data_IF_209477666952
#
_entry.id   IF_209477666952
#
_cell.length_a   1.000
_cell.length_b   1.000
_cell.length_c   1.000
_cell.angle_alpha   90.00
_cell.angle_beta   90.00
_cell.angle_gamma   90.00
#
_symmetry.space_group_name_H-M   'P 1'
#
loop_
_entity.id
_entity.type
_entity.pdbx_description
1 polymer ?
#
# COMPACT_ATOMS: atom_id res chain seq x y z
N UNK A 1 30.06 27.57 -57.68
CA UNK A 1 29.81 28.62 -56.48
C UNK A 1 30.12 27.42 -55.26
N UNK A 2 31.15 28.19 -54.41
CA UNK A 2 31.58 27.73 -52.87
C UNK A 2 30.51 28.43 -51.77
N UNK A 3 29.16 27.44 -51.53
CA UNK A 3 28.82 27.49 -50.69
C UNK A 3 29.54 27.75 -49.58
N UNK A 4 28.64 28.94 -49.01
CA UNK A 4 29.76 29.52 -47.49
C UNK A 4 29.36 28.40 -46.26
N UNK A 5 30.16 27.65 -45.56
CA UNK A 5 29.54 26.83 -44.66
C UNK A 5 29.34 27.50 -43.08
N UNK A 6 29.26 28.42 -43.25
CA UNK A 6 28.58 29.41 -42.05
C UNK A 6 27.19 29.65 -41.86
N UNK A 7 26.42 29.46 -43.28
CA UNK A 7 24.50 29.39 -43.28
C UNK A 7 23.92 28.01 -42.35
N UNK A 8 24.59 27.14 -42.39
CA UNK A 8 23.89 25.91 -41.90
C UNK A 8 24.48 25.83 -40.37
N UNK A 9 25.48 26.55 -39.77
CA UNK A 9 25.59 26.62 -38.19
C UNK A 9 24.17 27.32 -37.88
N UNK A 10 24.26 28.12 -38.37
CA UNK A 10 22.87 29.24 -37.98
C UNK A 10 21.59 28.63 -37.66
N UNK A 11 21.58 27.89 -39.08
CA UNK A 11 20.06 27.28 -39.37
C UNK A 11 20.23 26.26 -38.28
N UNK A 12 20.82 25.48 -37.91
CA UNK A 12 21.47 24.32 -37.04
C UNK A 12 20.71 24.66 -34.98
N UNK A 13 21.32 25.86 -34.58
CA UNK A 13 21.52 26.75 -33.57
C UNK A 13 19.61 27.17 -33.65
N UNK A 14 18.93 27.64 -34.61
CA UNK A 14 18.06 27.75 -34.86
C UNK A 14 16.88 26.69 -34.27
N UNK A 15 16.72 26.06 -35.36
CA UNK A 15 16.22 24.46 -34.99
C UNK A 15 16.06 24.16 -34.01
N UNK A 16 17.28 24.19 -32.91
CA UNK A 16 17.40 23.45 -31.95
C UNK A 16 16.93 24.03 -30.97
N UNK A 17 16.68 25.41 -30.83
CA UNK A 17 16.18 26.85 -29.98
C UNK A 17 14.73 26.26 -30.23
N UNK A 18 14.34 26.17 -31.70
CA UNK A 18 12.43 25.97 -31.63
C UNK A 18 12.32 24.40 -30.94
N UNK A 19 13.32 23.49 -31.04
CA UNK A 19 12.63 22.18 -30.50
C UNK A 19 12.39 22.09 -29.17
N UNK A 20 13.65 22.97 -28.29
CA UNK A 20 13.74 23.25 -27.25
C UNK A 20 12.27 24.26 -26.35
N UNK A 21 12.40 25.10 -27.09
CA UNK A 21 10.81 25.80 -26.68
C UNK A 21 9.79 25.42 -26.77
N UNK A 22 9.42 24.47 -27.97
CA UNK A 22 8.38 23.32 -28.27
C UNK A 22 8.15 22.50 -27.25
N UNK A 23 9.37 22.04 -26.36
CA UNK A 23 9.10 20.97 -25.54
C UNK A 23 8.77 21.68 -23.74
N UNK A 24 9.31 22.91 -23.91
CA UNK A 24 9.32 23.59 -22.62
C UNK A 24 7.53 23.96 -22.50
N UNK A 25 6.94 24.06 -23.79
CA UNK A 25 5.73 24.96 -23.89
C UNK A 25 4.70 23.91 -23.86
N UNK A 26 4.93 22.24 -24.45
CA UNK A 26 4.57 21.22 -23.94
C UNK A 26 4.62 20.55 -22.76
N UNK A 27 5.80 20.90 -21.57
CA UNK A 27 5.85 20.84 -20.46
C UNK A 27 4.84 21.82 -19.71
N UNK A 28 4.96 22.87 -20.22
CA UNK A 28 4.03 24.14 -19.18
C UNK A 28 2.20 23.51 -19.92
N UNK A 29 2.01 23.60 -21.06
CA UNK A 29 0.85 23.13 -21.33
C UNK A 29 0.26 21.85 -20.51
N UNK A 30 1.26 20.59 -20.21
CA UNK A 30 0.79 19.75 -19.52
C UNK A 30 0.64 20.07 -17.67
N UNK A 31 1.58 20.60 -17.35
CA UNK A 31 1.53 20.75 -16.25
C UNK A 31 0.06 22.25 -15.96
N UNK A 32 -0.23 22.76 -16.63
CA UNK A 32 -1.21 23.54 -16.81
C UNK A 32 -2.75 22.85 -17.23
N UNK A 33 -2.64 22.12 -17.63
CA UNK A 33 -3.91 20.91 -17.53
C UNK A 33 -3.73 19.96 -16.93
N UNK A 34 -2.81 19.66 -15.87
CA UNK A 34 -2.77 18.95 -14.89
C UNK A 34 -3.42 19.69 -13.96
N UNK A 35 -2.87 20.70 -13.46
CA UNK A 35 -3.16 21.52 -12.79
C UNK A 35 -4.87 22.19 -12.94
N UNK A 36 -5.08 22.45 -13.93
CA UNK A 36 -6.66 22.56 -13.99
C UNK A 36 -7.49 21.50 -14.53
N UNK A 37 -7.30 20.11 -14.16
CA UNK A 37 -8.15 19.00 -13.78
C UNK A 37 -7.67 18.82 -12.52
N UNK A 38 -6.77 19.20 -11.76
CA UNK A 38 -6.81 19.10 -10.27
C UNK A 38 -7.76 20.01 -9.39
N UNK A 39 -7.98 21.50 -10.04
CA UNK A 39 -9.67 21.93 -9.76
C UNK A 39 -11.16 21.27 -10.28
N UNK A 40 -10.70 19.70 -10.49
CA UNK A 40 -12.34 19.71 -11.31
C UNK A 40 -12.32 17.89 -10.57
N UNK A 41 -11.96 17.71 -9.48
CA UNK A 41 -11.98 16.44 -8.30
C UNK A 41 -13.45 16.75 -7.84
N UNK A 42 -14.47 16.58 -8.81
CA UNK A 42 -15.24 16.54 -7.97
C UNK A 42 -15.64 15.31 -7.46
N UNK A 43 -15.38 15.11 -6.22
CA UNK A 43 -16.06 14.47 -5.21
C UNK A 43 -17.34 14.95 -4.67
N UNK A 44 -18.20 13.59 -3.91
CA UNK A 44 -18.98 14.32 -2.83
C UNK A 44 -18.74 13.40 -1.59
N UNK A 45 -18.56 14.87 -0.92
CA UNK A 45 -18.07 14.73 0.75
C UNK A 45 -19.51 14.74 1.12
N UNK A 46 -19.88 14.03 1.84
CA UNK A 46 -20.81 13.79 2.66
C UNK A 46 -20.68 14.07 4.23
N UNK A 47 -20.41 14.92 4.77
CA UNK A 47 -20.52 14.74 6.48
C UNK A 47 -21.37 14.01 7.11
N UNK A 48 -21.17 12.97 7.88
CA UNK A 48 -22.07 12.10 8.19
C UNK A 48 -22.55 13.15 9.60
N UNK A 49 -23.65 13.22 9.81
CA UNK A 49 -24.32 15.05 10.76
C UNK A 49 -24.98 13.33 11.73
N UNK A 50 -25.18 12.24 11.20
CA UNK A 50 -25.58 11.45 12.19
C UNK A 50 -26.10 9.74 11.39
N UNK A 51 -25.16 8.73 12.22
CA UNK A 51 -25.22 7.43 12.01
C UNK A 51 -26.48 7.26 12.87
N UNK A 52 -27.49 7.27 12.54
CA UNK A 52 -28.42 6.79 13.29
C UNK A 52 -27.82 5.79 14.54
N UNK A 53 -28.37 6.33 15.84
CA UNK A 53 -28.20 5.34 16.71
C UNK A 53 -29.96 4.87 16.84
N UNK A 54 -30.99 4.65 16.37
CA UNK A 54 -32.54 4.29 16.58
C UNK A 54 -32.56 2.79 15.40
N UNK A 55 -31.78 2.18 15.03
CA UNK A 55 -31.69 0.86 14.60
C UNK A 55 -31.86 -0.04 15.30
N UNK A 56 -33.00 0.19 15.81
CA UNK A 56 -32.93 -1.48 16.74
C UNK A 56 -32.73 -3.21 15.90
N UNK A 57 -31.22 -3.28 16.11
CA UNK A 57 -31.06 -4.70 14.88
C UNK A 57 -30.51 -5.41 15.93
N UNK A 58 -30.93 -6.37 15.97
CA UNK A 58 -30.50 -8.32 17.14
C UNK A 58 -29.29 -8.56 16.29
N UNK A 59 -28.22 -8.97 17.59
CA UNK A 59 -27.12 -9.29 16.70
C UNK A 59 -27.08 -10.67 16.35
N UNK A 60 -25.82 -10.87 15.24
CA UNK A 60 -25.62 -12.31 14.40
C UNK A 60 -24.19 -12.45 14.99
N UNK A 61 -23.56 -13.72 15.40
CA UNK A 61 -22.36 -13.96 16.59
C UNK A 61 -21.17 -14.44 16.06
N UNK A 62 -19.94 -13.59 15.69
CA UNK A 62 -18.41 -13.66 15.96
C UNK A 62 -17.92 -15.12 16.32
N UNK A 63 -16.98 -16.05 15.56
CA UNK A 63 -16.26 -16.90 16.65
C UNK A 63 -14.74 -16.92 16.06
N UNK A 64 -14.04 -16.47 17.23
CA UNK A 64 -12.82 -16.61 16.62
C UNK A 64 -12.20 -18.70 16.99
N UNK A 65 -11.01 -19.16 16.19
CA UNK A 65 -10.91 -20.57 16.13
C UNK A 65 -9.66 -20.76 17.60
N UNK A 66 -9.90 -22.03 17.60
CA UNK A 66 -9.22 -22.50 18.49
C UNK A 66 -10.08 -24.17 18.51
N UNK A 67 -8.68 -24.86 18.38
CA UNK A 67 -9.09 -26.39 17.90
C UNK A 67 -8.95 -27.57 19.10
N UNK A 68 -9.96 -28.23 19.18
CA UNK A 68 -9.90 -29.51 19.66
C UNK A 68 -11.50 -30.59 19.37
N UNK A 69 -11.50 -31.84 19.13
CA UNK A 69 -12.57 -33.10 18.77
C UNK A 69 -13.31 -32.93 19.23
N UNK A 70 -14.77 -33.10 18.49
CA UNK A 70 -16.29 -33.80 18.61
C UNK A 70 -17.01 -34.12 17.01
N UNK A 71 -17.33 -35.28 16.81
CA UNK A 71 -18.58 -35.71 16.42
C UNK A 71 -19.67 -36.04 16.72
N UNK A 72 -20.84 -36.39 16.20
CA UNK A 72 -21.61 -35.09 15.46
C UNK A 72 -22.97 -34.99 16.15
N UNK A 73 -23.70 -33.91 16.62
CA UNK A 73 -25.56 -34.42 16.30
C UNK A 73 -25.78 -32.94 15.70
N UNK A 74 -26.70 -33.11 15.01
CA UNK A 74 -27.94 -32.65 13.77
C UNK A 74 -28.27 -31.11 14.36
N UNK A 75 -28.28 -30.00 14.28
CA UNK A 75 -29.25 -29.34 13.91
C UNK A 75 -28.46 -27.87 13.27
N UNK A 76 -29.40 -27.69 11.74
CA UNK A 76 -29.37 -26.33 11.00
C UNK A 76 -29.51 -24.64 11.56
N UNK A 77 -28.41 -24.26 11.52
CA UNK A 77 -29.24 -22.70 11.57
C UNK A 77 -27.66 -22.04 10.78
N UNK A 78 -27.09 -21.04 9.78
CA UNK A 78 -26.29 -20.83 9.69
C UNK A 78 -25.45 -19.58 10.78
N UNK A 79 -24.72 -19.78 10.54
CA UNK A 79 -23.56 -18.40 12.06
C UNK A 79 -22.77 -17.73 10.81
N UNK A 80 -22.89 -16.25 11.13
CA UNK A 80 -21.59 -15.62 10.37
C UNK A 80 -21.36 -14.32 11.43
N UNK A 81 -20.54 -13.65 12.06
CA UNK A 81 -20.10 -13.14 12.81
C UNK A 81 -19.70 -11.67 13.52
N UNK A 82 -19.95 -11.28 14.32
CA UNK A 82 -20.07 -9.90 15.13
C UNK A 82 -18.78 -10.35 16.16
N UNK A 83 -17.77 -8.68 16.01
CA UNK A 83 -16.47 -8.60 16.33
C UNK A 83 -16.81 -7.82 18.13
N UNK A 84 -16.56 -8.82 19.15
CA UNK A 84 -16.67 -7.90 20.36
C UNK A 84 -15.65 -8.09 20.92
N UNK A 85 -14.31 -6.88 20.73
CA UNK A 85 -13.23 -6.64 21.97
C UNK A 85 -13.82 -6.52 23.09
N UNK A 86 -13.61 -7.86 23.97
CA UNK A 86 -13.85 -8.03 25.23
C UNK A 86 -12.07 -7.99 25.79
N UNK A 87 -11.88 -7.55 26.40
CA UNK A 87 -10.31 -7.11 27.44
C UNK A 87 -11.03 -7.64 28.66
N UNK A 88 -10.86 -9.03 28.75
CA UNK A 88 -11.02 -9.65 30.00
C UNK A 88 -10.17 -8.81 30.92
N UNK A 89 -9.81 -7.79 31.34
CA UNK A 89 -9.13 -7.10 32.22
C UNK A 89 -8.99 -5.96 32.76
N UNK A 90 -10.33 -5.41 31.86
CA UNK A 90 -11.58 -4.13 32.76
C UNK A 90 -12.90 -3.82 32.01
N UNK A 91 -14.07 -4.42 32.42
CA UNK A 91 -15.66 -4.99 31.87
C UNK A 91 -15.84 -2.95 31.95
N UNK A 92 -14.78 -2.63 31.08
CA UNK A 92 -15.19 -1.51 30.10
C UNK A 92 -15.48 -1.54 29.25
N UNK A 93 -17.26 -1.43 28.42
CA UNK A 93 -17.34 -1.94 27.36
C UNK A 93 -16.83 -0.19 26.50
N UNK A 94 -16.08 -0.18 25.64
CA UNK A 94 -15.09 0.70 24.69
C UNK A 94 -16.23 0.96 23.74
N UNK A 95 -16.23 2.73 23.69
CA UNK A 95 -16.80 3.24 22.56
C UNK A 95 -17.01 2.70 21.14
N UNK A 96 -18.12 2.30 20.55
CA UNK A 96 -18.32 2.47 18.94
C UNK A 96 -17.90 3.07 18.48
N UNK A 97 -17.09 2.18 17.37
CA UNK A 97 -16.68 3.72 15.93
C UNK A 97 -17.64 4.64 15.94
N UNK A 98 -17.01 6.23 15.60
CA UNK A 98 -17.73 7.29 15.20
C UNK A 98 -17.03 7.21 13.75
N UNK A 99 -18.05 7.53 12.94
CA UNK A 99 -18.47 7.50 11.59
C UNK A 99 -17.90 9.25 11.21
N UNK A 100 -16.95 9.88 10.79
CA UNK A 100 -16.75 10.86 10.69
C UNK A 100 -16.97 11.71 9.24
N UNK A 101 -16.88 11.01 8.03
CA UNK A 101 -16.45 11.46 6.58
C UNK A 101 -17.20 9.87 5.48
N UNK A 102 -17.97 10.18 4.73
CA UNK A 102 -17.74 9.82 4.16
C UNK A 102 -17.73 10.25 2.61
N UNK A 103 -16.37 9.45 2.01
CA UNK A 103 -16.34 10.40 0.70
C UNK A 103 -16.42 9.32 -0.40
N UNK A 104 -17.64 9.74 -1.31
CA UNK A 104 -17.88 9.02 -2.61
C UNK A 104 -17.19 9.57 -4.33
N UNK A 105 -16.58 8.66 -4.25
CA UNK A 105 -15.68 9.07 -6.08
C UNK A 105 -16.97 9.34 -7.23
N UNK A 106 -17.13 10.61 -7.99
CA UNK A 106 -18.09 10.60 -8.89
C UNK A 106 -17.85 9.81 -9.81
N UNK A 107 -16.41 9.26 -10.28
CA UNK A 107 -16.50 8.87 -11.56
C UNK A 107 -16.15 7.52 -10.88
N UNK A 108 -16.97 6.77 -11.28
CA UNK A 108 -17.17 5.25 -10.74
C UNK A 108 -16.63 4.55 -11.55
N UNK A 109 -15.78 4.80 -12.55
CA UNK A 109 -15.13 3.97 -13.87
C UNK A 109 -14.32 3.08 -13.00
N UNK A 110 -13.50 3.12 -12.32
CA UNK A 110 -12.41 2.61 -11.59
C UNK A 110 -12.66 1.75 -10.51
N UNK A 111 -13.74 2.48 -9.08
CA UNK A 111 -13.87 1.63 -8.34
C UNK A 111 -15.15 2.30 -7.92
N UNK A 112 -16.55 1.47 -7.71
CA UNK A 112 -17.71 1.74 -7.46
C UNK A 112 -18.13 1.11 -5.96
N UNK A 113 -17.26 1.96 -4.95
CA UNK A 113 -17.74 2.69 -3.42
C UNK A 113 -17.45 3.95 -2.91
N UNK A 114 -17.25 3.81 -1.60
CA UNK A 114 -17.64 4.99 -0.96
C UNK A 114 -16.21 4.56 0.10
N UNK A 115 -15.41 5.67 0.49
CA UNK A 115 -14.62 5.56 1.87
C UNK A 115 -15.48 6.29 3.38
N UNK A 116 -15.40 5.31 4.04
CA UNK A 116 -15.80 6.16 5.17
C UNK A 116 -14.68 5.81 6.32
N UNK A 117 -14.19 6.76 7.04
CA UNK A 117 -13.56 7.29 7.86
C UNK A 117 -14.11 7.38 9.29
N UNK A 118 -13.57 6.09 10.36
CA UNK A 118 -14.22 6.13 11.34
C UNK A 118 -12.73 6.57 12.44
N UNK A 119 -13.08 6.98 13.87
CA UNK A 119 -12.22 6.65 15.01
C UNK A 119 -12.97 5.79 15.67
N UNK A 120 -12.19 4.80 16.38
CA UNK A 120 -12.86 3.99 17.34
C UNK A 120 -11.27 3.21 18.07
N UNK A 121 -11.83 2.26 19.37
CA UNK A 121 -10.96 1.78 19.80
C UNK A 121 -10.42 0.72 18.92
N UNK A 122 -8.75 0.85 18.89
CA UNK A 122 -8.15 -0.24 17.96
C UNK A 122 -8.36 -1.63 18.65
N UNK A 123 -8.00 -3.02 17.49
CA UNK A 123 -8.34 -4.39 18.04
C UNK A 123 -8.10 -4.68 19.44
N UNK A 124 -6.88 -3.99 19.87
CA UNK A 124 -6.18 -4.56 20.62
C UNK A 124 -6.89 -3.88 22.31
N UNK A 125 -7.77 -2.66 22.42
CA UNK A 125 -8.01 -2.02 23.22
C UNK A 125 -7.64 -1.39 23.76
N UNK A 126 -6.26 -0.78 23.38
CA UNK A 126 -5.38 -0.13 24.35
C UNK A 126 -5.01 1.28 23.94
N UNK A 127 -5.97 1.13 22.85
CA UNK A 127 -5.61 2.71 22.48
C UNK A 127 -7.14 3.19 21.34
N UNK A 128 -6.71 4.15 20.72
CA UNK A 128 -7.78 4.43 19.59
C UNK A 128 -6.66 4.77 18.45
N UNK A 129 -7.77 4.11 17.17
CA UNK A 129 -7.31 4.73 15.88
C UNK A 129 -8.42 4.83 15.02
N UNK A 130 -7.99 5.65 14.02
CA UNK A 130 -8.60 6.37 12.63
C UNK A 130 -8.28 5.15 11.97
N UNK A 131 -9.50 4.71 11.25
CA UNK A 131 -9.52 3.51 9.94
C UNK A 131 -10.48 4.24 8.55
N UNK A 132 -9.31 3.66 7.22
CA UNK A 132 -10.54 3.96 6.36
C UNK A 132 -10.84 2.90 5.51
N UNK A 133 -11.90 2.60 6.01
CA UNK A 133 -13.05 1.43 5.21
C UNK A 133 -13.73 2.00 4.20
N UNK A 134 -13.67 0.67 3.28
CA UNK A 134 -14.52 0.75 2.31
C UNK A 134 -15.90 0.48 2.00
N UNK A 135 -16.48 1.15 1.36
CA UNK A 135 -18.32 1.07 1.30
C UNK A 135 -18.76 0.05 -0.04
N UNK A 136 -19.27 -0.95 -0.11
CA UNK A 136 -20.18 -1.63 0.95
C UNK A 136 -19.29 -2.61 1.49
N UNK A 137 -18.14 -2.81 1.42
CA UNK A 137 -17.77 -3.94 2.12
C UNK A 137 -17.14 -3.99 3.78
N UNK A 138 -17.50 -2.72 4.01
CA UNK A 138 -17.80 -2.86 5.71
C UNK A 138 -16.97 -3.40 6.51
N UNK A 139 -16.22 -4.17 6.06
CA UNK A 139 -15.33 -5.41 6.66
C UNK A 139 -13.84 -5.37 6.42
N UNK A 140 -13.78 -4.43 5.39
CA UNK A 140 -12.19 -4.38 4.55
C UNK A 140 -12.09 -2.52 5.56
N UNK A 141 -11.03 -2.86 6.42
CA UNK A 141 -9.68 -1.93 7.04
C UNK A 141 -8.74 -1.72 5.99
N UNK A 142 -8.64 -0.82 5.20
CA UNK A 142 -7.57 -0.51 3.85
C UNK A 142 -6.22 0.48 4.15
N UNK A 143 -6.74 0.68 5.60
CA UNK A 143 -5.34 1.86 6.23
C UNK A 143 -6.32 1.68 8.13
N UNK A 144 -5.13 2.06 8.53
CA UNK A 144 -5.27 2.10 10.40
C UNK A 144 -4.12 3.32 10.42
N UNK A 145 -4.37 4.31 11.58
CA UNK A 145 -3.81 5.24 11.87
C UNK A 145 -3.77 5.65 13.50
N UNK A 146 -2.75 5.09 14.61
CA UNK A 146 -2.98 5.57 15.44
C UNK A 146 -2.91 6.82 16.15
N UNK A 147 -4.30 7.33 17.26
CA UNK A 147 -4.46 8.11 17.44
C UNK A 147 -3.78 8.38 18.60
N UNK A 148 -3.33 9.80 19.07
CA UNK A 148 -2.99 10.64 19.91
C UNK A 148 -4.30 10.86 21.69
N UNK A 149 -5.06 9.44 21.80
CA UNK A 149 -6.17 9.92 22.79
C UNK A 149 -5.46 11.04 23.90
N UNK A 150 -6.62 11.55 24.33
CA UNK A 150 -5.94 12.11 25.75
C UNK A 150 -6.84 11.44 26.87
N UNK A 151 -6.23 11.18 27.97
CA UNK A 151 -6.53 10.14 28.87
C UNK A 151 -7.84 10.33 29.84
N UNK A 152 -7.69 11.96 29.79
CA UNK A 152 -9.55 12.40 30.17
C UNK A 152 -10.58 13.22 29.59
N UNK A 153 -10.17 12.81 28.30
CA UNK A 153 -11.21 13.44 27.03
C UNK A 153 -12.37 12.81 27.16
N UNK A 154 -13.96 12.88 26.79
CA UNK A 154 -14.91 12.40 26.34
C UNK A 154 -14.32 12.00 24.67
N UNK A 155 -15.04 10.48 24.67
CA UNK A 155 -14.98 10.06 23.11
C UNK A 155 -16.01 10.62 22.15
N UNK A 156 -16.12 11.91 21.34
CA UNK A 156 -17.16 12.28 20.86
C UNK A 156 -16.55 12.62 18.83
N UNK A 157 -17.27 13.17 18.08
CA UNK A 157 -16.93 12.92 17.27
C UNK A 157 -16.35 14.56 16.97
N UNK A 158 -16.59 15.32 17.23
CA UNK A 158 -16.14 16.91 17.32
C UNK A 158 -14.31 16.61 17.76
N UNK A 159 -14.42 16.24 18.79
CA UNK A 159 -13.02 16.16 19.16
C UNK A 159 -11.84 15.06 18.73
N UNK A 160 -12.20 13.96 18.42
CA UNK A 160 -11.57 13.24 17.31
C UNK A 160 -10.51 12.94 16.64
N UNK A 161 -12.00 14.31 15.59
CA UNK A 161 -11.22 14.90 14.42
C UNK A 161 -10.02 15.75 14.51
N UNK A 162 -9.75 16.07 15.65
CA UNK A 162 -8.93 16.96 16.00
C UNK A 162 -7.57 16.37 16.68
N UNK A 163 -7.49 15.12 17.10
CA UNK A 163 -6.94 14.07 17.40
C UNK A 163 -5.67 14.01 16.61
N UNK A 164 -4.10 13.87 16.75
CA UNK A 164 -3.17 14.20 15.85
C UNK A 164 -3.02 12.69 15.91
N UNK A 165 -2.34 12.26 14.97
CA UNK A 165 -1.87 10.79 14.59
C UNK A 165 -0.61 10.73 15.06
N UNK A 166 -0.10 9.10 15.84
CA UNK A 166 1.29 8.88 16.35
C UNK A 166 1.80 8.41 15.15
N UNK A 167 1.79 9.37 13.73
CA UNK A 167 2.72 9.15 12.49
C UNK A 167 3.86 8.58 12.95
N UNK A 168 4.70 8.58 13.81
CA UNK A 168 5.93 8.05 14.01
C UNK A 168 6.00 6.23 14.49
N UNK A 169 5.23 5.80 14.81
CA UNK A 169 5.14 4.38 15.23
C UNK A 169 4.78 3.89 14.16
N UNK A 170 5.13 2.12 13.88
CA UNK A 170 4.91 1.47 12.91
C UNK A 170 3.41 1.48 12.42
N UNK A 171 3.31 0.78 11.36
CA UNK A 171 1.71 0.48 11.02
C UNK A 171 1.00 -0.23 11.53
N UNK A 172 -0.05 -0.46 12.51
CA UNK A 172 -0.31 -1.11 12.83
C UNK A 172 -1.10 -3.02 12.27
N UNK A 173 -1.60 -2.73 10.97
CA UNK A 173 -2.07 -3.34 10.56
C UNK A 173 -0.81 -4.45 9.92
N UNK A 174 -0.64 -5.58 10.67
CA UNK A 174 0.20 -6.58 10.37
C UNK A 174 1.16 -6.99 8.55
N UNK A 175 0.25 -6.79 7.82
CA UNK A 175 0.63 -7.13 6.51
C UNK A 175 1.55 -5.82 6.11
N UNK A 176 0.98 -4.10 6.53
CA UNK A 176 1.82 -3.59 6.05
C UNK A 176 2.65 -3.42 6.87
N UNK A 177 3.15 -3.55 8.24
CA UNK A 177 4.36 -3.78 8.97
C UNK A 177 5.24 -4.46 8.18
N UNK A 178 5.15 -5.96 7.83
CA UNK A 178 5.90 -7.01 6.61
C UNK A 178 5.91 -6.39 5.39
N UNK A 179 4.88 -5.25 4.77
CA UNK A 179 6.00 -4.68 3.61
C UNK A 179 6.89 -3.78 4.11
N UNK A 180 6.56 -3.08 4.98
CA UNK A 180 8.07 -1.90 6.01
C UNK A 180 9.32 -2.45 5.59
N UNK A 181 9.04 -3.92 6.55
CA UNK A 181 10.41 -4.25 7.06
C UNK A 181 11.44 -5.21 5.64
N UNK A 182 10.79 -5.12 4.64
CA UNK A 182 11.51 -6.17 3.75
C UNK A 182 12.70 -5.51 3.30
N UNK A 183 12.48 -4.43 3.05
CA UNK A 183 14.29 -3.87 2.38
C UNK A 183 15.05 -3.66 3.60
N UNK A 184 14.74 -3.85 5.24
CA UNK A 184 15.58 -4.14 6.03
C UNK A 184 16.15 -5.50 6.12
N UNK A 185 14.82 -6.34 5.40
CA UNK A 185 15.32 -8.14 5.80
C UNK A 185 16.46 -8.44 4.60
N UNK A 186 15.80 -7.55 3.31
CA UNK A 186 16.53 -8.05 2.68
C UNK A 186 18.15 -7.18 2.41
N UNK A 187 18.25 -5.92 3.46
CA UNK A 187 19.63 -5.65 3.49
C UNK A 187 19.63 -4.37 2.31
N UNK A 188 18.46 -4.22 1.59
CA UNK A 188 18.38 -2.88 0.46
C UNK A 188 18.52 -1.66 1.34
N UNK A 189 17.91 -1.74 2.69
CA UNK A 189 18.73 -0.63 3.32
C UNK A 189 19.79 -1.27 4.37
N UNK A 190 21.03 -0.26 4.90
CA UNK A 190 21.91 -0.34 5.47
C UNK A 190 21.07 -0.75 6.86
N UNK A 191 21.35 -2.10 7.69
CA UNK A 191 20.89 -2.77 9.18
C UNK A 191 21.40 -1.16 10.65
N UNK A 192 20.77 -0.20 9.18
CA UNK A 192 20.49 0.73 11.40
C UNK A 192 18.86 0.48 11.57
N UNK A 193 18.88 -0.14 12.21
CA UNK A 193 17.69 -0.94 12.42
C UNK A 193 16.62 0.41 13.45
N UNK A 194 17.35 1.60 13.26
CA UNK A 194 17.07 2.90 14.24
C UNK A 194 16.69 3.95 12.65
N UNK A 195 15.50 4.31 13.02
CA UNK A 195 15.07 5.27 11.97
C UNK A 195 15.90 6.53 12.23
N UNK A 196 16.65 7.29 13.38
CA UNK A 196 17.89 8.29 13.60
C UNK A 196 19.22 7.70 13.17
N UNK A 197 19.45 7.23 12.73
CA UNK A 197 21.12 6.97 11.68
C UNK A 197 21.01 5.90 10.62
N UNK A 198 20.86 6.86 9.68
CA UNK A 198 21.37 6.38 8.36
C UNK A 198 22.72 7.20 7.92
N UNK A 199 23.51 5.74 8.51
CA UNK A 199 25.01 6.26 8.44
C UNK A 199 26.00 7.08 7.52
N UNK A 200 25.64 6.20 6.11
CA UNK A 200 26.13 6.62 4.81
C UNK A 200 26.27 8.09 3.90
N UNK A 201 24.65 8.79 4.93
CA UNK A 201 24.55 9.93 4.60
C UNK A 201 23.38 9.86 2.59
N UNK A 202 23.62 8.58 2.20
CA UNK A 202 22.86 8.54 0.92
C UNK A 202 21.33 8.93 1.59
N UNK A 203 20.46 9.33 -0.31
CA UNK A 203 19.13 9.12 -0.41
C UNK A 203 18.85 7.82 -1.03
N UNK A 204 18.35 7.46 -0.16
CA UNK A 204 17.28 5.77 -0.80
C UNK A 204 15.94 7.00 -1.48
N UNK A 205 15.61 5.90 -2.15
CA UNK A 205 14.28 6.42 -3.20
C UNK A 205 13.17 5.09 -3.19
N UNK A 206 12.62 5.72 -2.83
CA UNK A 206 11.47 3.97 -2.32
C UNK A 206 10.11 4.93 -3.15
N UNK A 207 9.12 3.80 -4.08
CA UNK A 207 7.86 3.95 -4.55
C UNK A 207 7.34 3.28 -4.44
N UNK A 208 5.94 3.81 -3.85
CA UNK A 208 5.04 2.99 -3.18
C UNK A 208 3.94 3.06 -4.54
N UNK A 209 3.46 2.03 -5.14
CA UNK A 209 2.16 1.71 -5.66
C UNK A 209 1.25 1.52 -4.79
N UNK A 210 -0.08 2.22 -5.23
CA UNK A 210 -1.11 2.38 -3.97
C UNK A 210 -0.84 3.80 -2.76
N UNK A 211 -1.52 4.03 -2.81
CA UNK A 211 -1.45 5.28 -1.54
C UNK A 211 -2.46 4.57 0.12
N UNK A 212 -3.75 3.74 -0.48
CA UNK A 212 -4.73 3.89 0.92
C UNK A 212 -4.89 4.81 1.59
N UNK A 213 -4.68 4.88 2.46
CA UNK A 213 -4.44 5.43 3.99
C UNK A 213 -3.11 6.30 4.36
N UNK A 214 -1.75 6.01 3.48
CA UNK A 214 -0.71 6.86 3.39
C UNK A 214 0.03 6.03 4.29
N UNK A 215 -0.55 5.15 5.28
CA UNK A 215 0.45 4.33 6.10
C UNK A 215 1.91 4.65 6.15
N UNK A 216 2.14 3.02 4.67
CA UNK A 216 3.33 2.66 4.22
C UNK A 216 3.74 4.08 3.56
N UNK A 217 3.74 4.59 3.26
CA UNK A 217 4.91 6.05 2.58
C UNK A 217 5.13 6.76 3.55
N UNK A 218 4.35 7.04 4.53
CA UNK A 218 4.23 7.87 5.48
C UNK A 218 5.45 7.74 6.72
N UNK A 219 5.07 6.36 6.73
CA UNK A 219 6.21 5.55 7.80
C UNK A 219 7.74 6.00 7.27
N UNK A 220 7.85 5.56 6.01
CA UNK A 220 9.24 5.91 5.17
C UNK A 220 9.21 7.10 5.27
N UNK A 221 8.96 8.04 5.18
CA UNK A 221 8.89 9.74 4.77
C UNK A 221 9.48 10.27 6.43
N UNK A 222 8.19 9.88 7.61
CA UNK A 222 8.74 10.22 9.11
C UNK A 222 10.40 9.29 9.88
N UNK A 223 10.73 8.01 8.91
CA UNK A 223 11.70 7.31 9.48
C UNK A 223 13.00 8.64 9.56
N UNK A 224 12.85 9.29 8.47
CA UNK A 224 14.41 9.86 7.58
C UNK A 224 14.00 10.98 6.65
N UNK A 225 14.23 12.18 6.69
CA UNK A 225 14.70 13.06 5.58
C UNK A 225 15.52 12.51 4.79
N UNK A 226 16.32 11.26 4.61
CA UNK A 226 17.31 10.54 3.31
C UNK A 226 15.95 9.33 2.38
N UNK A 227 15.12 9.90 3.23
CA UNK A 227 13.60 8.98 2.13
C UNK A 227 13.79 9.16 1.48
N UNK A 228 13.22 9.48 -0.29
CA UNK A 228 13.00 9.79 -1.02
C UNK A 228 11.85 9.07 -1.69
N UNK A 229 10.52 9.50 -0.90
CA UNK A 229 8.97 8.69 -0.94
C UNK A 229 8.67 9.41 -2.23
N UNK A 230 7.91 8.60 -3.50
CA UNK A 230 7.28 8.81 -4.18
C UNK A 230 6.15 7.78 -4.41
N UNK A 231 4.82 8.49 -3.87
CA UNK A 231 3.44 7.07 -4.11
C UNK A 231 3.06 7.60 -5.54
N UNK A 232 2.34 6.07 -5.77
CA UNK A 232 1.51 6.38 -7.33
C UNK A 232 0.05 6.01 -7.46
N UNK A 233 -0.80 6.61 -6.90
CA UNK A 233 -2.55 5.81 -6.95
C UNK A 233 -3.21 6.53 -8.34
N UNK A 234 -4.18 6.17 -8.19
CA UNK A 234 -5.48 5.93 -9.67
C UNK A 234 -6.43 7.07 -9.01
N UNK A 235 -6.45 6.54 -7.97
CA UNK A 235 -7.96 7.50 -7.17
C UNK A 235 -7.86 9.07 -6.23
N UNK A 236 -8.10 10.02 -7.07
CA UNK A 236 -7.80 11.23 -6.60
C UNK A 236 -8.62 11.12 -4.83
N UNK A 237 -9.10 10.39 -4.31
CA UNK A 237 -10.26 10.26 -3.49
C UNK A 237 -9.27 9.70 -2.06
N UNK A 238 -8.16 9.20 -2.84
CA UNK A 238 -7.47 8.77 -1.66
C UNK A 238 -6.18 9.69 -1.55
N UNK A 239 -6.12 10.61 -1.97
CA UNK A 239 -5.09 11.49 -2.11
C UNK A 239 -5.52 12.77 -1.07
N UNK A 240 -6.67 13.03 -1.18
CA UNK A 240 -7.75 14.09 -0.45
C UNK A 240 -7.94 13.42 0.96
N UNK A 241 -8.18 12.12 1.29
CA UNK A 241 -8.43 11.61 2.29
C UNK A 241 -6.79 11.20 3.04
N UNK A 242 -5.26 11.04 2.23
CA UNK A 242 -4.42 10.48 3.10
C UNK A 242 -4.21 12.25 3.45
N UNK A 243 -4.36 13.60 2.72
CA UNK A 243 -4.05 14.75 3.48
C UNK A 243 -4.34 15.49 4.86
N UNK A 244 -5.98 14.76 4.65
CA UNK A 244 -7.29 15.59 5.69
C UNK A 244 -7.28 14.40 6.56
N UNK A 245 -7.08 13.55 6.61
CA UNK A 245 -7.56 12.24 7.74
C UNK A 245 -6.08 11.46 8.16
N UNK A 246 -5.09 11.31 7.61
CA UNK A 246 -4.22 10.78 7.81
C UNK A 246 -2.62 11.22 7.59
N UNK A 247 -2.69 12.00 7.79
CA UNK A 247 -1.36 12.97 7.58
C UNK A 247 -0.52 12.95 7.41
N UNK A 248 -0.89 13.23 5.77
CA UNK A 248 -0.03 12.92 4.63
C UNK A 248 0.61 14.54 4.34
N UNK A 249 1.68 15.05 4.22
CA UNK A 249 2.42 16.26 4.04
C UNK A 249 3.23 15.84 2.67
N UNK A 250 2.82 16.81 1.47
CA UNK A 250 3.64 16.78 0.62
C UNK A 250 5.13 17.77 0.67
N UNK A 251 6.16 17.02 0.50
CA UNK A 251 7.55 17.79 0.47
C UNK A 251 8.40 17.42 -0.69
N UNK A 252 9.51 18.01 -0.84
CA UNK A 252 10.21 17.54 -2.16
C UNK A 252 10.81 16.30 -1.55
N UNK A 253 11.14 14.89 -0.49
CA UNK A 253 11.24 14.04 -0.54
C UNK A 253 9.80 13.15 0.15
N UNK A 254 8.53 13.48 0.13
CA UNK A 254 7.33 12.85 -0.09
C UNK A 254 6.20 13.61 -0.67
N UNK A 255 5.90 12.81 -2.42
CA UNK A 255 5.30 13.12 -2.67
C UNK A 255 3.66 12.19 -3.36
N UNK A 256 2.66 12.56 -4.05
CA UNK A 256 1.92 12.17 -4.76
C UNK A 256 1.15 12.35 -5.82
N UNK A 257 1.32 11.09 -6.76
CA UNK A 257 1.22 11.41 -8.27
C UNK A 257 -0.22 10.70 -8.27
N UNK A 258 -1.15 11.43 -8.90
CA UNK A 258 -2.36 10.75 -9.23
C UNK A 258 -2.35 9.76 -10.98
N UNK A 259 -2.24 8.91 -11.42
CA UNK A 259 -1.43 8.29 -12.36
C UNK A 259 -1.96 6.72 -12.08
N UNK A 260 -2.12 5.96 -13.49
CA UNK A 260 -2.14 4.70 -13.22
C UNK A 260 -0.50 4.13 -12.75
N UNK A 261 -0.65 3.40 -11.92
CA UNK A 261 0.65 2.76 -11.38
C UNK A 261 1.03 1.97 -12.25
N UNK A 262 0.77 0.96 -12.88
CA UNK A 262 1.46 -0.23 -13.53
C UNK A 262 1.76 1.16 -15.34
N UNK A 263 1.19 2.02 -15.42
CA UNK A 263 1.76 2.64 -16.61
C UNK A 263 2.62 3.20 -16.33
N UNK A 264 2.51 3.80 -15.08
CA UNK A 264 3.69 4.61 -15.08
C UNK A 264 5.09 4.01 -14.59
N UNK A 265 5.15 2.94 -14.10
CA UNK A 265 6.46 2.17 -14.05
C UNK A 265 6.61 1.70 -15.56
N UNK A 266 6.35 1.40 -16.26
CA UNK A 266 6.52 1.43 -18.08
C UNK A 266 7.00 2.16 -18.80
N UNK A 267 6.30 3.50 -18.49
CA UNK A 267 6.47 4.60 -19.01
C UNK A 267 8.28 5.16 -18.52
N UNK A 268 8.52 4.92 -17.39
CA UNK A 268 9.65 5.34 -16.62
C UNK A 268 10.56 4.39 -17.02
N UNK A 269 10.42 2.77 -17.30
CA UNK A 269 11.15 1.74 -17.74
C UNK A 269 11.77 2.40 -19.17
N UNK A 270 10.56 2.54 -20.10
CA UNK A 270 11.15 3.21 -21.30
C UNK A 270 12.25 4.03 -21.07
N UNK A 271 12.00 5.56 -20.83
CA UNK A 271 12.92 6.56 -20.46
C UNK A 271 14.33 6.23 -19.78
N UNK A 272 14.64 5.05 -19.36
CA UNK A 272 16.26 4.44 -18.60
C UNK A 272 16.11 4.00 -19.53
N UNK A 273 15.91 3.15 -20.39
CA UNK A 273 15.85 2.41 -21.92
C UNK A 273 16.33 3.40 -22.81
N UNK A 274 16.25 3.95 -23.16
CA UNK A 274 15.90 5.44 -24.12
C UNK A 274 16.02 6.66 -24.00
N UNK A 275 16.99 7.44 -23.51
CA UNK A 275 17.32 8.19 -22.87
C UNK A 275 16.99 9.61 -24.48
N UNK A 276 16.11 10.24 -24.61
CA UNK A 276 15.71 10.96 -24.99
C UNK A 276 16.48 12.39 -24.80
N UNK A 277 17.53 12.53 -24.79
CA UNK A 277 18.12 14.02 -24.22
C UNK A 277 17.46 14.70 -22.91
N UNK A 278 17.01 13.78 -22.29
CA UNK A 278 16.28 14.26 -21.21
C UNK A 278 16.93 13.51 -19.83
N UNK A 279 17.21 13.67 -18.95
CA UNK A 279 18.35 12.87 -17.67
C UNK A 279 17.30 11.97 -17.43
N UNK A 280 18.39 10.72 -17.25
CA UNK A 280 17.65 9.55 -17.17
C UNK A 280 17.20 9.46 -15.66
N UNK A 281 16.34 8.65 -15.50
CA UNK A 281 15.60 9.21 -14.06
C UNK A 281 16.22 7.80 -13.44
N UNK A 282 16.43 8.44 -12.00
CA UNK A 282 17.67 7.38 -11.41
C UNK A 282 16.99 6.48 -10.74
N UNK A 283 17.41 5.16 -10.94
CA UNK A 283 16.64 3.64 -10.46
C UNK A 283 16.13 3.86 -8.66
N UNK A 284 14.95 3.27 -8.56
CA UNK A 284 14.47 2.75 -7.63
C UNK A 284 15.10 2.33 -6.58
N UNK A 285 15.61 2.21 -5.15
CA UNK A 285 16.13 1.46 -4.19
C UNK A 285 14.82 0.26 -3.82
N UNK A 286 13.84 0.55 -3.31
CA UNK A 286 13.05 -0.12 -2.91
C UNK A 286 11.64 0.05 -3.91
N UNK A 287 10.52 -0.65 -4.52
CA UNK A 287 9.45 -0.37 -4.42
C UNK A 287 8.52 -1.51 -3.64
N UNK A 288 7.55 -0.88 -3.57
CA UNK A 288 6.46 -1.25 -2.59
C UNK A 288 4.68 -1.54 -3.51
N UNK A 289 4.41 -2.33 -4.32
CA UNK A 289 3.24 -2.64 -4.86
C UNK A 289 1.76 -3.49 -3.87
N UNK A 290 1.12 -2.14 -3.80
CA UNK A 290 0.21 -2.86 -2.61
C UNK A 290 -1.22 -1.84 -3.39
N UNK A 291 -1.50 -1.98 -4.65
CA UNK A 291 -2.55 -1.57 -5.77
C UNK A 291 -3.27 -2.62 -5.22
N UNK A 292 -4.93 -2.55 -4.89
CA UNK A 292 -5.93 -3.56 -5.20
C UNK A 292 -6.83 -2.94 -5.91
N UNK A 293 -7.35 -4.07 -6.95
CA UNK A 293 -8.89 -4.02 -7.40
C UNK A 293 -9.77 -4.28 -6.35
N UNK A 294 -11.07 -3.82 -6.16
CA UNK A 294 -12.09 -4.01 -5.84
C UNK A 294 -13.24 -3.47 -6.14
N UNK A 295 -14.24 -3.73 -5.79
CA UNK A 295 -15.63 -2.78 -6.19
C UNK A 295 -16.69 -2.41 -7.78
N UNK A 296 -16.26 -3.53 -8.15
CA UNK A 296 -17.06 -3.86 -9.67
C UNK A 296 -18.60 -4.60 -9.70
N UNK A 297 -19.77 -3.76 -9.26
CA UNK A 297 -21.06 -4.25 -8.63
C UNK A 297 -21.19 -5.00 -7.62
N UNK A 298 -22.44 -4.64 -7.01
CA UNK A 298 -22.72 -5.56 -5.77
C UNK A 298 -23.10 -6.98 -6.00
N UNK A 299 -22.43 -7.59 -7.09
CA UNK A 299 -22.93 -9.15 -7.35
C UNK A 299 -21.14 -10.03 -6.96
N UNK A 300 -20.48 -9.61 -6.97
CA UNK A 300 -18.77 -9.84 -7.30
C UNK A 300 -18.36 -9.63 -6.15
N UNK A 301 -17.93 -9.70 -4.82
CA UNK A 301 -17.23 -9.22 -3.89
C UNK A 301 -15.79 -9.58 -4.04
N UNK A 302 -15.04 -9.28 -4.64
CA UNK A 302 -13.75 -9.95 -5.18
C UNK A 302 -12.58 -8.70 -5.05
N UNK A 303 -11.95 -8.49 -3.98
CA UNK A 303 -10.72 -7.75 -3.69
C UNK A 303 -10.28 -8.69 -3.98
N UNK A 304 -9.12 -8.17 -5.24
CA UNK A 304 -7.66 -8.85 -5.59
C UNK A 304 -6.62 -7.48 -5.74
N UNK A 305 -5.62 -8.19 -4.62
CA UNK A 305 -4.16 -7.48 -4.81
C UNK A 305 -2.97 -8.46 -4.84
N UNK A 306 -2.26 -8.06 -6.29
CA UNK A 306 -2.37 -6.58 -6.70
C UNK A 306 -3.17 -6.68 -7.96
N UNK A 307 -3.57 -5.97 -8.48
CA UNK A 307 -4.42 -5.42 -9.80
C UNK A 307 -3.64 -5.91 -10.99
N UNK A 308 -4.64 -6.77 -11.79
CA UNK A 308 -4.01 -8.32 -12.90
C UNK A 308 -2.79 -7.37 -13.95
N UNK A 309 -2.47 -6.09 -13.93
CA UNK A 309 -1.69 -5.53 -14.75
C UNK A 309 -0.19 -5.95 -14.04
N UNK A 310 -0.29 -5.97 -12.94
CA UNK A 310 1.42 -6.43 -12.15
C UNK A 310 1.37 -7.68 -12.35
N UNK A 311 0.42 -8.88 -12.69
CA UNK A 311 0.73 -9.66 -13.67
C UNK A 311 1.72 -10.01 -14.27
N UNK A 312 1.42 -8.94 -15.46
CA UNK A 312 1.63 -8.93 -16.55
C UNK A 312 3.43 -8.78 -16.77
N UNK A 313 3.81 -10.13 -17.95
CA UNK A 313 5.51 -9.94 -17.75
C UNK A 313 5.87 -8.60 -18.12
N UNK A 314 4.70 -7.65 -18.94
CA UNK A 314 5.85 -6.44 -19.83
C UNK A 314 6.09 -5.32 -18.33
N UNK A 315 5.08 -5.31 -17.33
CA UNK A 315 4.74 -4.44 -16.08
C UNK A 315 6.05 -5.17 -15.31
N UNK A 316 6.08 -6.58 -14.64
CA UNK A 316 7.14 -7.40 -14.23
C UNK A 316 8.47 -6.82 -14.75
N UNK A 317 9.08 -7.06 -15.92
CA UNK A 317 10.10 -6.24 -16.60
C UNK A 317 10.40 -5.09 -16.14
N UNK A 318 9.59 -3.96 -16.40
CA UNK A 318 9.47 -2.58 -16.21
C UNK A 318 9.95 -2.49 -14.74
N UNK A 319 9.43 -2.94 -13.77
CA UNK A 319 9.82 -3.05 -12.40
C UNK A 319 10.97 -3.80 -12.51
N UNK A 320 11.77 -4.76 -12.65
CA UNK A 320 12.74 -4.76 -12.77
C UNK A 320 13.98 -4.42 -13.53
N UNK A 321 13.38 -3.30 -14.50
CA UNK A 321 14.57 -1.77 -14.71
C UNK A 321 14.38 -0.64 -14.19
N UNK A 322 13.37 -0.69 -13.69
CA UNK A 322 12.90 0.55 -12.65
C UNK A 322 14.21 0.62 -11.44
N UNK A 323 14.59 -1.20 -11.00
CA UNK A 323 15.08 -1.44 -9.56
C UNK A 323 16.49 -0.83 -9.87
N UNK A 324 17.21 -0.17 -8.66
CA UNK A 324 18.69 -0.80 -8.42
C UNK A 324 19.25 -1.71 -8.12
N UNK A 325 20.84 -1.47 -8.57
CA UNK A 325 21.41 -3.03 -8.16
C UNK A 325 21.17 -3.70 -7.05
N UNK A 326 20.86 -3.59 -6.12
CA UNK A 326 20.82 -3.74 -4.89
C UNK A 326 19.13 -3.37 -4.09
N UNK A 327 18.46 -3.14 -5.18
CA UNK A 327 17.02 -2.81 -4.60
C UNK A 327 16.06 -4.18 -4.27
N UNK A 328 14.96 -3.81 -3.53
CA UNK A 328 14.06 -4.91 -3.45
C UNK A 328 12.47 -4.78 -3.65
N UNK A 329 12.00 -5.27 -4.29
CA UNK A 329 10.41 -5.37 -4.41
C UNK A 329 9.72 -5.97 -3.63
N UNK A 330 8.65 -5.71 -2.70
CA UNK A 330 7.35 -6.24 -2.24
C UNK A 330 6.30 -5.74 -3.02
N UNK A 331 5.85 -6.98 -3.23
CA UNK A 331 3.74 -7.11 -3.72
C UNK A 331 3.20 -7.47 -2.62
N UNK A 332 2.03 -7.18 -2.45
CA UNK A 332 0.84 -7.33 -1.36
C UNK A 332 0.01 -8.83 -2.72
N UNK A 333 -0.06 -9.60 -2.16
CA UNK A 333 -1.28 -10.60 -2.68
C UNK A 333 -2.19 -10.54 -1.36
N UNK A 334 -3.64 -10.87 -1.89
CA UNK A 334 -4.55 -10.99 -1.08
C UNK A 334 -6.03 -10.85 -1.95
N UNK A 335 -6.63 -11.73 -1.60
CA UNK A 335 -7.94 -12.29 -2.67
C UNK A 335 -9.08 -12.62 -1.40
N UNK A 336 -10.16 -11.78 -1.38
CA UNK A 336 -11.60 -12.59 -1.14
C UNK A 336 -12.34 -13.04 -2.04
N UNK A 337 -11.91 -14.48 -2.00
CA UNK A 337 -12.69 -15.29 -2.34
C UNK A 337 -13.59 -16.51 -1.65
N UNK A 338 -15.02 -16.24 -2.10
CA UNK A 338 -16.20 -17.13 -0.85
C UNK A 338 -15.40 -18.45 -0.64
N UNK A 339 -14.75 -18.83 0.53
CA UNK A 339 -14.27 -20.39 0.17
C UNK A 339 -15.04 -21.43 0.53
N UNK A 340 -15.82 -21.49 -0.78
CA UNK A 340 -16.35 -22.98 -0.85
C UNK A 340 -16.29 -23.88 -1.48
N UNK A 341 -15.27 -23.56 -2.76
CA UNK A 341 -14.42 -24.97 -3.10
C UNK A 341 -13.44 -25.00 -2.82
N UNK A 342 -12.85 -26.34 -2.68
CA UNK A 342 -11.91 -26.85 -2.49
C UNK A 342 -10.75 -27.04 -4.27
N UNK A 343 -11.43 -27.00 -4.95
CA UNK A 343 -10.50 -26.63 -6.75
C UNK A 343 -10.31 -25.52 -6.46
N UNK A 344 -10.20 -24.30 -5.77
CA UNK A 344 -9.42 -23.03 -5.73
C UNK A 344 -8.15 -23.06 -4.56
N UNK A 345 -7.98 -24.34 -4.05
CA UNK A 345 -6.56 -24.11 -2.98
C UNK A 345 -5.40 -24.39 -4.16
N UNK A 346 -5.79 -25.42 -5.22
CA UNK A 346 -4.74 -25.82 -6.07
C UNK A 346 -4.77 -24.86 -7.06
N UNK A 347 -5.48 -24.01 -7.57
CA UNK A 347 -5.34 -23.37 -8.50
C UNK A 347 -4.71 -21.78 -7.88
N UNK A 348 -4.74 -21.55 -6.20
CA UNK A 348 -4.34 -20.91 -6.45
C UNK A 348 -2.59 -21.31 -6.11
N UNK A 349 -2.64 -22.07 -5.55
CA UNK A 349 -1.17 -22.80 -5.55
C UNK A 349 -0.53 -22.10 -6.70
N UNK A 350 -1.14 -22.94 -8.27
CA UNK A 350 -0.49 -23.12 -9.30
C UNK A 350 -0.41 -21.60 -9.53
N UNK A 351 -0.78 -20.24 -9.38
CA UNK A 351 -1.41 -19.31 -9.76
C UNK A 351 0.13 -19.02 -8.93
N UNK A 352 0.18 -18.64 -7.57
CA UNK A 352 1.61 -18.36 -7.34
C UNK A 352 2.54 -18.99 -7.51
N UNK A 353 2.62 -19.97 -7.84
CA UNK A 353 3.84 -20.53 -8.96
C UNK A 353 4.14 -20.08 -10.10
N UNK A 354 3.06 -19.57 -10.53
CA UNK A 354 3.60 -18.63 -11.81
C UNK A 354 3.82 -17.50 -11.63
N UNK A 355 3.17 -17.05 -10.72
CA UNK A 355 3.38 -15.83 -10.49
C UNK A 355 5.13 -15.47 -10.25
N UNK A 356 5.92 -16.51 -8.71
CA UNK A 356 6.91 -16.78 -8.73
C UNK A 356 8.33 -16.73 -9.32
N UNK A 357 7.49 -17.49 -10.76
CA UNK A 357 8.04 -17.84 -11.75
C UNK A 357 8.43 -16.69 -12.52
N UNK A 358 7.13 -16.38 -12.91
CA UNK A 358 7.25 -15.01 -13.71
C UNK A 358 8.39 -14.03 -13.55
N UNK A 359 8.08 -13.60 -12.14
CA UNK A 359 9.60 -12.83 -11.34
C UNK A 359 10.70 -13.38 -11.16
N UNK A 360 11.32 -15.00 -11.16
CA UNK A 360 12.41 -15.31 -10.73
C UNK A 360 13.34 -15.23 -12.56
N UNK A 361 12.04 -14.93 -13.87
CA UNK A 361 13.01 -13.84 -14.50
C UNK A 361 13.11 -13.12 -14.80
N UNK A 362 13.42 -12.16 -13.92
CA UNK A 362 14.03 -10.93 -13.67
C UNK A 362 14.77 -10.12 -12.61
N UNK A 363 14.60 -11.26 -11.10
CA UNK A 363 15.26 -11.12 -10.09
C UNK A 363 15.83 -12.38 -9.74
N UNK A 364 16.90 -12.29 -9.29
CA UNK A 364 17.92 -13.57 -8.90
C UNK A 364 17.45 -14.11 -7.81
N UNK A 365 16.72 -13.46 -7.02
CA UNK A 365 16.29 -14.49 -5.57
C UNK A 365 14.45 -13.43 -5.25
N UNK A 366 13.55 -14.52 -5.15
CA UNK A 366 12.16 -14.32 -4.75
C UNK A 366 11.34 -14.97 -4.27
N UNK A 367 10.62 -14.66 -3.55
CA UNK A 367 10.38 -15.71 -2.25
C UNK A 367 8.95 -14.96 -1.69
N UNK A 368 7.95 -15.99 -1.44
CA UNK A 368 6.85 -15.87 -0.18
C UNK A 368 6.44 -15.48 1.00
N UNK A 369 6.38 -14.67 1.83
CA UNK A 369 6.33 -14.72 3.06
C UNK A 369 4.19 -14.73 3.43
N UNK A 370 4.35 -15.47 4.42
CA UNK A 370 2.39 -15.44 4.30
C UNK A 370 2.02 -14.68 5.81
N UNK A 371 0.85 -13.62 5.66
CA UNK A 371 0.92 -12.60 7.29
C UNK A 371 -0.73 -13.15 7.64
N UNK A 372 -0.89 -13.99 8.11
CA UNK A 372 -2.35 -13.92 7.99
C UNK A 372 -3.12 -14.52 6.97
N UNK A 373 -4.20 -13.69 6.11
CA UNK A 373 -4.99 -14.24 4.45
C UNK A 373 -3.68 -13.05 3.66
N UNK A 374 -3.10 -12.30 4.18
CA UNK A 374 -1.93 -11.93 2.84
C UNK A 374 -1.01 -12.97 2.74
N UNK A 375 -0.64 -12.88 1.49
CA UNK A 375 0.60 -13.21 1.04
C UNK A 375 1.26 -11.69 0.71
N UNK A 376 2.95 -12.13 0.64
CA UNK A 376 3.68 -10.95 0.29
C UNK A 376 5.07 -11.67 -0.72
N UNK A 377 5.18 -10.95 -1.96
CA UNK A 377 6.28 -11.69 -2.47
C UNK A 377 6.83 -10.67 -2.47
N UNK A 378 8.78 -10.85 -2.23
CA UNK A 378 9.54 -10.10 -1.88
C UNK A 378 10.62 -10.56 -3.24
N UNK A 379 11.34 -9.89 -3.90
CA UNK A 379 12.50 -9.85 -4.71
C UNK A 379 13.03 -9.30 -4.32
N UNK A 380 14.22 -9.70 -5.18
CA UNK A 380 15.75 -8.65 -5.03
C UNK A 380 16.49 -9.63 -5.91
N UNK A 381 17.81 -8.52 -6.27
CA UNK A 381 19.06 -8.74 -6.80
C UNK A 381 19.52 -9.20 -6.26
N UNK A 382 20.04 -9.14 -4.55
CA UNK A 382 20.78 -9.60 -4.17
C UNK A 382 21.09 -10.86 -4.36
N UNK A 383 22.23 -11.60 -3.35
CA UNK A 383 21.75 -13.09 -3.62
C UNK A 383 20.86 -13.81 -2.71
N UNK A 384 20.50 -15.17 -2.57
CA UNK A 384 19.59 -15.90 -2.67
C UNK A 384 19.70 -15.70 -0.34
N UNK A 385 18.79 -15.36 0.09
CA UNK A 385 18.14 -15.14 1.42
C UNK A 385 17.45 -16.64 1.55
N UNK A 386 18.39 -17.23 2.74
CA UNK A 386 17.88 -18.17 2.96
C UNK A 386 16.48 -17.94 4.32
N UNK A 387 15.82 -18.98 4.50
CA UNK A 387 14.81 -19.28 5.84
C UNK A 387 15.85 -18.51 6.84
N UNK A 388 16.91 -19.17 7.39
CA UNK A 388 17.60 -19.33 8.17
C UNK A 388 17.82 -17.53 8.68
N UNK A 389 18.17 -16.99 7.31
CA UNK A 389 19.21 -15.50 7.62
C UNK A 389 18.01 -14.41 7.08
N UNK A 390 16.71 -14.89 7.20
CA UNK A 390 15.50 -14.12 6.73
C UNK A 390 15.10 -13.97 8.62
N UNK A 391 14.54 -15.16 8.73
CA UNK A 391 14.20 -15.12 10.62
C UNK A 391 14.97 -15.05 11.51
N UNK A 392 16.49 -14.68 11.40
CA UNK A 392 17.54 -14.03 11.94
C UNK A 392 17.84 -12.72 11.92
N UNK A 393 17.43 -12.24 10.72
CA UNK A 393 17.27 -10.66 10.53
C UNK A 393 15.93 -10.36 11.05
N UNK A 394 15.35 -10.79 10.69
CA UNK A 394 14.25 -10.27 11.77
C UNK A 394 13.91 -10.39 13.05
N UNK A 395 13.85 -11.33 13.68
CA UNK A 395 14.28 -11.19 15.00
C UNK A 395 15.46 -10.32 15.44
N UNK A 396 16.37 -9.02 14.54
CA UNK A 396 17.05 -8.39 14.82
C UNK A 396 16.34 -6.87 14.76
N UNK A 397 15.31 -6.82 14.20
CA UNK A 397 14.13 -5.99 14.69
C UNK A 397 13.57 -5.29 15.50
N UNK A 398 13.40 -4.15 15.79
CA UNK A 398 12.95 -3.08 17.09
C UNK A 398 11.72 -4.40 16.94
N UNK A 399 11.14 -4.60 18.01
CA UNK A 399 9.95 -5.41 18.92
C UNK A 399 8.31 -4.62 18.29
N UNK A 400 8.32 -3.66 18.12
CA UNK A 400 7.30 -2.66 17.49
C UNK A 400 7.35 -3.00 15.93
N UNK A 401 8.11 -3.48 15.22
CA UNK A 401 8.05 -4.12 13.79
C UNK A 401 8.00 -5.57 13.15
N UNK A 402 7.96 -6.16 14.82
CA UNK A 402 8.07 -7.85 14.71
C UNK A 402 6.35 -8.00 14.91
N UNK A 403 5.98 -8.97 13.87
CA UNK A 403 4.94 -8.81 13.45
C UNK A 403 4.69 -10.57 14.24
N UNK A 404 5.30 -11.39 14.46
CA UNK A 404 5.62 -12.53 14.58
C UNK A 404 6.15 -12.67 16.58
N UNK A 405 5.14 -13.55 17.21
CA UNK A 405 5.94 -13.70 18.46
C UNK A 405 7.36 -14.28 18.38
N UNK A 406 8.14 -14.42 19.57
CA UNK A 406 9.24 -15.04 19.86
C UNK A 406 9.13 -16.43 19.50
N UNK A 407 7.78 -17.16 19.61
CA UNK A 407 7.98 -18.72 19.19
C UNK A 407 7.03 -18.87 17.80
N UNK A 408 6.73 -17.80 17.32
CA UNK A 408 5.47 -18.11 15.99
C UNK A 408 7.56 -17.76 14.74
N UNK A 409 7.22 -18.78 13.52
CA UNK A 409 8.12 -18.55 12.89
C UNK A 409 6.92 -17.94 11.51
N UNK A 410 7.56 -17.10 10.72
CA UNK A 410 6.95 -16.69 9.22
C UNK A 410 6.83 -17.73 8.50
N UNK A 411 5.62 -18.29 7.65
CA UNK A 411 5.23 -19.09 6.85
C UNK A 411 6.16 -18.72 5.61
N UNK A 412 6.81 -19.38 5.13
CA UNK A 412 7.83 -19.28 3.85
C UNK A 412 7.42 -20.04 2.63
N UNK A 413 7.59 -19.62 1.66
CA UNK A 413 7.26 -20.64 0.63
C UNK A 413 8.24 -19.87 -0.34
N UNK A 414 9.41 -20.61 -0.18
CA UNK A 414 10.70 -20.42 -0.95
C UNK A 414 11.12 -21.21 -1.67
N UNK A 415 10.55 -22.69 -2.00
CA UNK A 415 10.52 -22.85 -3.26
C UNK A 415 8.95 -23.73 -2.73
N UNK A 416 8.04 -24.02 -4.01
CA UNK A 416 6.93 -24.77 -4.38
C UNK A 416 7.36 -26.10 -4.84
N UNK A 417 8.44 -26.14 -5.10
CA UNK A 417 9.20 -27.78 -5.94
C UNK A 417 9.09 -28.66 -4.64
N UNK A 418 8.55 -28.50 -3.89
CA UNK A 418 8.52 -29.79 -2.84
C UNK A 418 6.49 -30.04 -2.47
N UNK A 419 5.41 -29.56 -3.50
CA UNK A 419 4.17 -29.78 -3.27
C UNK A 419 3.64 -31.27 -4.31
#
# INVERSE_FOLDING_TARGET
MKVNGSSWKFALIFLTGIIIAAQLLYIIHWRWRYWKNEKRIALIVIEVSSYNDDQKETPYPYSPSSFTHFSPSTNSSSSTPTLTVINETNKAILPKPIAQELICPKDQKLQKGCYVILDGPDASGSGFSRFLVMEPMGQIVIAEAPLDFPLHGNFTRENSRQWPLLSKKPPPIDYQRALVVQPFITQTFVPSLMPSKIIDGETRRILCLGLHGSIVNNFFANLSTKYDVTTIDSEPALRYISEKWFGFSETEQNRIFIENPAFYVVARAELIENPKTVAVPKKIDFIVVDVCYGLGAAENQHVQCPVKEFEEEKVVRALAKNLAPYGTIVMHFFSLTSKKEIPEQHQLANHEHQILQLFKKYFGNCYFVSVGPHLLLTCTRRAQITRANYITTFRKLPKELQIYAENQEPKFFLDLEAL
#
